data_IF_959873686440
#
_entry.id   IF_959873686440
#
_cell.length_a   1.000
_cell.length_b   1.000
_cell.length_c   1.000
_cell.angle_alpha   90.00
_cell.angle_beta   90.00
_cell.angle_gamma   90.00
#
_symmetry.space_group_name_H-M   'P 1'
#
loop_
_entity.id
_entity.type
_entity.pdbx_description
1 polymer ?
#
# COMPACT_ATOMS: atom_id res chain seq x y z
N UNK A 1 -2.72 17.28 2.00
CA UNK A 1 -3.69 17.87 1.67
C UNK A 1 -4.62 17.14 1.82
N UNK A 2 -5.81 18.02 1.68
CA UNK A 2 -7.03 16.54 2.05
C UNK A 2 -7.68 16.42 1.06
N UNK A 3 -8.15 15.04 1.06
CA UNK A 3 -8.94 14.68 -0.11
C UNK A 3 -10.44 14.67 -0.19
N UNK A 4 -10.68 16.05 0.09
CA UNK A 4 -12.18 16.63 -0.28
C UNK A 4 -12.56 17.82 -1.30
N UNK A 5 -13.41 18.22 -1.50
CA UNK A 5 -13.43 19.32 -2.28
C UNK A 5 -12.99 21.06 -1.70
N UNK A 6 -12.10 20.80 -0.46
CA UNK A 6 -11.36 21.83 0.23
C UNK A 6 -10.44 21.65 0.31
N UNK A 7 -9.17 20.97 -0.48
CA UNK A 7 -8.00 20.49 -0.07
C UNK A 7 -6.95 21.13 0.77
N UNK A 8 -6.85 22.38 1.20
CA UNK A 8 -6.75 23.36 1.83
C UNK A 8 -6.85 23.69 3.04
N UNK A 9 -8.27 22.60 3.78
CA UNK A 9 -8.54 22.69 4.62
C UNK A 9 -8.74 21.87 5.54
N UNK A 10 -9.16 21.16 6.68
CA UNK A 10 -9.06 19.78 7.40
C UNK A 10 -10.68 19.95 7.31
N UNK A 11 -10.90 18.64 6.04
CA UNK A 11 -12.13 18.61 5.54
C UNK A 11 -12.67 16.99 5.49
N UNK A 12 -13.62 16.76 5.16
CA UNK A 12 -14.22 15.08 5.03
C UNK A 12 -14.84 15.50 3.24
N UNK A 13 -13.85 14.38 2.62
CA UNK A 13 -14.82 14.89 0.85
C UNK A 13 -15.90 13.86 0.60
N UNK A 14 -16.55 14.65 -0.53
CA UNK A 14 -17.76 13.73 -1.22
C UNK A 14 -18.25 12.78 -0.10
N UNK A 15 -18.63 11.62 -0.71
CA UNK A 15 -19.63 10.88 0.31
C UNK A 15 -18.32 9.77 1.07
N UNK A 16 -17.05 10.28 1.42
CA UNK A 16 -16.54 9.66 2.27
C UNK A 16 -17.04 9.30 3.92
N UNK A 17 -16.81 8.19 4.34
CA UNK A 17 -16.85 7.81 5.69
C UNK A 17 -15.74 9.12 6.93
N UNK A 18 -14.54 8.83 6.59
CA UNK A 18 -13.81 9.49 7.24
C UNK A 18 -12.58 10.57 6.48
N UNK A 19 -12.33 11.62 7.07
CA UNK A 19 -11.61 12.66 6.45
C UNK A 19 -10.08 12.19 6.12
N UNK A 20 -9.52 12.10 4.87
CA UNK A 20 -8.63 11.43 4.23
C UNK A 20 -7.65 12.43 3.41
N UNK A 21 -6.11 12.63 3.78
CA UNK A 21 -5.40 13.34 3.55
C UNK A 21 -4.53 12.57 2.32
N UNK A 22 -3.53 12.90 1.97
CA UNK A 22 -2.61 12.49 1.02
C UNK A 22 -1.27 13.26 1.74
N UNK A 23 -0.12 12.89 2.03
CA UNK A 23 1.04 13.63 2.50
C UNK A 23 2.48 13.60 0.83
N UNK A 24 2.83 14.40 0.81
CA UNK A 24 3.39 14.29 -0.46
C UNK A 24 4.88 15.50 0.38
N UNK A 25 6.00 15.13 -0.43
CA UNK A 25 7.35 16.05 -0.83
C UNK A 25 8.53 15.66 -2.20
N UNK A 26 8.94 17.01 -2.06
CA UNK A 26 9.56 17.33 -3.25
C UNK A 26 10.92 16.77 -2.53
N UNK A 27 11.64 15.46 -3.45
CA UNK A 27 12.83 14.93 -3.26
C UNK A 27 13.99 15.32 -4.29
N UNK A 28 15.02 15.24 -3.63
CA UNK A 28 15.98 15.66 -4.42
C UNK A 28 17.30 14.84 -3.97
N UNK A 29 17.95 13.76 -5.05
CA UNK A 29 19.07 12.85 -4.62
C UNK A 29 20.63 13.99 -4.61
N UNK A 30 20.75 13.45 -3.44
CA UNK A 30 22.32 14.25 -3.01
C UNK A 30 23.36 14.05 -4.20
N UNK A 31 23.29 12.95 -4.73
CA UNK A 31 25.16 12.22 -5.70
C UNK A 31 24.25 12.56 -7.00
N UNK A 32 23.21 12.45 -7.36
CA UNK A 32 22.55 12.71 -8.85
C UNK A 32 21.96 13.56 -9.06
N UNK A 33 21.50 14.70 -8.60
CA UNK A 33 20.31 15.94 -8.51
C UNK A 33 19.21 15.75 -9.38
N UNK A 34 19.20 14.36 -8.94
CA UNK A 34 17.72 13.70 -10.07
C UNK A 34 16.76 14.07 -8.75
N UNK A 35 15.21 14.86 -9.55
CA UNK A 35 14.38 15.23 -8.49
C UNK A 35 13.25 14.48 -8.52
N UNK A 36 12.02 14.56 -7.80
CA UNK A 36 11.11 13.41 -8.07
C UNK A 36 10.35 14.28 -6.91
N UNK A 37 8.89 13.86 -7.07
CA UNK A 37 8.00 14.44 -6.43
C UNK A 37 7.36 12.64 -5.43
N UNK A 38 7.12 12.68 -4.13
CA UNK A 38 6.62 11.71 -3.50
C UNK A 38 5.32 11.57 -3.01
N UNK A 39 3.76 11.06 -3.14
CA UNK A 39 3.01 10.91 -2.85
C UNK A 39 2.65 9.84 -1.87
N UNK A 40 1.63 10.01 -0.70
CA UNK A 40 1.30 8.68 0.42
C UNK A 40 0.33 9.28 0.69
N UNK A 41 -0.89 8.31 0.70
CA UNK A 41 -2.49 8.31 0.57
C UNK A 41 -3.06 7.31 1.49
N UNK A 42 -4.20 7.11 2.11
CA UNK A 42 -5.09 6.36 2.23
C UNK A 42 -6.50 7.04 2.22
N UNK A 43 -6.77 6.02 1.11
CA UNK A 43 -8.50 6.13 0.68
C UNK A 43 -9.16 5.94 0.96
N UNK A 44 -10.61 6.51 1.39
CA UNK A 44 -12.10 6.36 2.16
C UNK A 44 -12.31 5.09 1.86
N UNK A 45 -12.54 3.99 2.54
CA UNK A 45 -12.97 2.44 2.58
C UNK A 45 -14.69 2.12 1.95
N UNK A 46 -15.37 3.15 2.38
CA UNK A 46 -16.81 3.30 2.16
C UNK A 46 -16.83 4.29 0.53
N UNK A 47 -16.69 5.62 0.75
CA UNK A 47 -16.52 6.38 -0.16
C UNK A 47 -16.54 6.02 -1.58
N UNK A 48 -17.14 5.30 -2.73
CA UNK A 48 -16.38 5.18 -4.08
C UNK A 48 -16.45 6.63 -4.83
N UNK A 49 -17.54 7.85 -4.44
CA UNK A 49 -16.84 9.29 -5.06
C UNK A 49 -16.27 9.63 -4.72
N UNK A 50 -16.04 9.25 -3.54
CA UNK A 50 -14.78 10.19 -2.54
C UNK A 50 -13.20 9.11 -3.28
N UNK A 51 -13.57 8.35 -3.46
CA UNK A 51 -11.98 7.50 -4.16
C UNK A 51 -11.78 7.78 -5.64
N UNK A 52 -12.86 7.97 -6.38
CA UNK A 52 -12.66 8.38 -7.90
C UNK A 52 -12.82 9.66 -8.37
N UNK A 53 -12.67 10.69 -6.93
CA UNK A 53 -12.86 11.93 -7.44
C UNK A 53 -11.65 12.50 -6.14
N UNK A 54 -10.77 11.79 -5.71
CA UNK A 54 -9.86 11.71 -5.15
C UNK A 54 -8.55 11.52 -6.06
N UNK A 55 -8.60 10.72 -7.00
CA UNK A 55 -7.79 10.19 -7.90
C UNK A 55 -7.30 11.12 -8.60
N UNK A 56 -8.55 12.35 -9.27
CA UNK A 56 -8.40 13.14 -10.31
C UNK A 56 -7.61 14.33 -9.23
N UNK A 57 -8.06 14.74 -7.86
CA UNK A 57 -7.01 15.65 -7.27
C UNK A 57 -5.91 15.10 -6.72
N UNK A 58 -5.63 13.71 -6.55
CA UNK A 58 -4.34 13.87 -7.06
C UNK A 58 -3.55 13.93 -7.73
N UNK A 59 -3.65 13.92 -8.87
CA UNK A 59 -2.97 14.23 -10.33
C UNK A 59 -2.98 15.66 -10.64
N UNK A 60 -4.16 16.13 -10.61
CA UNK A 60 -4.08 17.74 -10.60
C UNK A 60 -3.26 18.27 -9.37
N UNK A 61 -3.29 17.80 -8.19
CA UNK A 61 -1.95 18.74 -7.34
C UNK A 61 -0.94 17.73 -7.47
N UNK A 62 -0.69 16.82 -8.23
CA UNK A 62 1.08 16.46 -9.10
C UNK A 62 1.61 17.26 -9.59
N UNK A 63 0.41 17.97 -10.78
CA UNK A 63 0.91 19.23 -11.75
C UNK A 63 1.03 20.13 -10.90
N UNK A 64 0.44 20.94 -10.40
CA UNK A 64 0.30 22.05 -9.58
C UNK A 64 1.57 22.00 -9.26
N UNK A 65 1.95 21.33 -7.99
CA UNK A 65 3.33 21.25 -7.47
C UNK A 65 4.61 20.61 -8.06
N UNK A 66 4.48 20.11 -9.35
CA UNK A 66 5.96 20.07 -10.36
C UNK A 66 6.31 21.55 -10.67
N UNK A 67 4.94 22.94 -10.83
CA UNK A 67 5.47 24.03 -10.77
C UNK A 67 5.78 24.58 -12.19
N UNK A 68 4.90 23.70 -13.12
CA UNK A 68 5.51 23.94 -14.71
C UNK A 68 6.15 23.19 -14.99
N UNK A 69 6.99 22.03 -14.33
CA UNK A 69 8.30 20.82 -14.76
C UNK A 69 7.64 19.57 -14.35
N UNK A 70 7.60 18.97 -15.62
CA UNK A 70 7.30 17.58 -15.78
C UNK A 70 8.17 16.54 -14.51
N UNK A 71 7.97 16.91 -13.33
CA UNK A 71 8.60 16.05 -12.30
C UNK A 71 8.19 14.36 -12.32
N UNK A 72 9.05 13.72 -11.96
CA UNK A 72 8.76 12.47 -12.39
C UNK A 72 7.90 12.34 -11.17
N UNK A 73 7.25 11.48 -10.38
CA UNK A 73 6.06 11.32 -9.16
C UNK A 73 6.22 9.66 -9.25
N UNK A 74 6.00 9.55 -7.75
CA UNK A 74 6.09 8.03 -6.95
C UNK A 74 4.46 8.63 -6.03
N UNK A 75 3.54 7.91 -6.16
CA UNK A 75 2.11 7.32 -5.04
C UNK A 75 2.32 6.45 -4.48
N UNK A 76 2.28 6.00 -3.35
CA UNK A 76 2.01 4.66 -2.63
C UNK A 76 0.58 4.98 -1.32
N UNK A 77 0.47 3.76 -1.11
CA UNK A 77 -0.78 4.04 -0.12
C UNK A 77 -1.71 2.94 -0.40
N UNK A 78 -2.65 2.85 0.83
CA UNK A 78 -3.83 2.05 0.69
C UNK A 78 -5.19 2.86 -0.16
N UNK A 79 -5.48 2.48 -1.01
CA UNK A 79 -6.59 3.11 -1.88
C UNK A 79 -7.84 2.25 -1.74
N UNK A 80 -7.84 1.39 -0.87
CA UNK A 80 -9.18 0.63 -0.72
C UNK A 80 -9.79 -0.12 -1.67
N UNK A 81 -9.17 -0.05 -3.24
CA UNK A 81 -9.91 -0.57 -4.09
C UNK A 81 -8.70 -1.45 -4.69
N UNK A 82 -9.29 -2.25 -5.73
CA UNK A 82 -8.09 -3.15 -5.91
C UNK A 82 -8.43 -2.97 -7.34
N UNK A 83 -7.02 -3.88 -8.56
CA UNK A 83 -6.98 -3.06 -10.31
C UNK A 83 -8.01 -3.45 -10.87
N UNK A 84 -9.24 -3.43 -10.42
CA UNK A 84 -10.25 -3.97 -11.24
C UNK A 84 -11.80 -2.71 -10.92
N UNK A 85 -11.51 -1.82 -10.16
CA UNK A 85 -12.06 -0.96 -9.66
C UNK A 85 -11.69 0.65 -10.41
N UNK A 86 -12.86 1.06 -10.84
CA UNK A 86 -13.20 2.39 -11.08
C UNK A 86 -11.81 3.36 -11.00
N UNK A 87 -11.45 3.83 -9.75
CA UNK A 87 -10.79 4.61 -8.98
C UNK A 87 -9.33 4.36 -9.49
N UNK A 88 -8.80 2.79 -9.37
CA UNK A 88 -7.74 2.31 -10.19
C UNK A 88 -7.35 2.79 -11.42
N UNK A 89 -8.39 3.02 -12.00
CA UNK A 89 -8.42 3.15 -14.01
C UNK A 89 -8.21 4.83 -14.04
N UNK A 90 -8.87 5.18 -13.11
CA UNK A 90 -8.16 7.05 -12.81
C UNK A 90 -7.00 7.26 -12.86
N UNK A 91 -6.09 6.31 -12.15
CA UNK A 91 -4.61 6.90 -12.04
C UNK A 91 -3.91 6.80 -13.23
N UNK A 92 -4.57 5.22 -14.13
CA UNK A 92 -3.96 4.79 -15.13
C UNK A 92 -4.20 5.52 -16.41
N UNK A 93 -5.19 5.23 -16.89
CA UNK A 93 -6.13 5.50 -17.83
C UNK A 93 -5.26 6.48 -18.48
N UNK A 94 -4.79 7.97 -18.03
CA UNK A 94 -4.38 9.00 -18.94
C UNK A 94 -2.79 8.74 -19.07
N UNK A 95 -1.67 7.60 -18.97
CA UNK A 95 -0.72 7.43 -18.89
C UNK A 95 0.24 8.60 -17.90
N UNK A 96 -0.11 9.15 -17.08
CA UNK A 96 0.35 10.18 -16.14
C UNK A 96 1.11 9.48 -15.18
N UNK A 97 0.26 7.91 -14.52
CA UNK A 97 0.99 6.88 -13.73
C UNK A 97 0.83 5.71 -14.58
N UNK A 98 1.86 4.71 -13.89
CA UNK A 98 1.52 3.35 -14.34
C UNK A 98 1.89 2.54 -13.19
N UNK A 99 1.17 1.51 -13.03
CA UNK A 99 1.16 0.52 -11.95
C UNK A 99 2.48 0.34 -11.85
N UNK A 100 3.17 -0.08 -10.83
CA UNK A 100 4.66 -0.26 -10.46
C UNK A 100 4.71 -1.99 -10.82
N UNK A 101 3.07 -2.54 -9.77
CA UNK A 101 3.24 -4.05 -10.59
C UNK A 101 3.17 -4.40 -11.60
N UNK A 102 2.36 -4.22 -12.65
CA UNK A 102 2.42 -4.75 -13.98
C UNK A 102 3.61 -4.29 -14.81
N UNK A 103 4.22 -2.67 -14.64
CA UNK A 103 5.12 -2.62 -15.44
C UNK A 103 7.02 -3.10 -14.47
N UNK A 104 6.54 -3.63 -13.48
CA UNK A 104 7.73 -5.12 -13.07
C UNK A 104 8.45 -5.63 -14.17
N UNK A 105 9.62 -5.84 -14.25
CA UNK A 105 10.19 -6.90 -14.82
C UNK A 105 10.51 -8.08 -14.15
N UNK A 106 10.21 -8.14 -13.05
CA UNK A 106 9.97 -9.48 -12.13
C UNK A 106 9.05 -9.70 -10.66
N UNK A 107 8.11 -10.49 -10.32
CA UNK A 107 7.69 -10.32 -9.44
C UNK A 107 7.38 -11.15 -8.67
N UNK A 108 7.55 -10.91 -7.07
CA UNK A 108 7.73 -11.64 -6.09
C UNK A 108 6.69 -11.64 -5.43
N UNK A 109 6.06 -13.42 -4.98
CA UNK A 109 4.84 -13.22 -4.31
C UNK A 109 3.55 -12.55 -4.91
N UNK A 110 2.64 -13.00 -5.51
CA UNK A 110 1.31 -12.36 -6.61
C UNK A 110 0.44 -12.32 -5.44
N UNK A 111 0.39 -12.65 -4.33
CA UNK A 111 -0.96 -12.22 -3.53
C UNK A 111 -1.17 -11.42 -3.63
N UNK A 112 -2.53 -11.13 -3.16
CA UNK A 112 -3.07 -9.86 -2.39
C UNK A 112 -2.06 -8.59 -1.85
N UNK A 113 -2.76 -7.75 -1.19
CA UNK A 113 -1.95 -7.23 0.01
C UNK A 113 -3.03 -7.16 0.93
N UNK A 114 -4.42 -7.41 1.24
CA UNK A 114 -4.98 -7.88 2.29
C UNK A 114 -5.39 -9.09 2.93
N UNK A 115 -4.79 -9.08 4.46
CA UNK A 115 -4.92 -10.25 4.65
C UNK A 115 -5.77 -10.89 5.87
N UNK A 116 -6.12 -9.66 6.76
CA UNK A 116 -7.30 -9.13 7.78
C UNK A 116 -6.63 -10.18 8.94
N UNK A 117 -4.82 -10.29 9.07
CA UNK A 117 -4.31 -10.90 10.13
C UNK A 117 -4.73 -12.72 9.93
N UNK A 118 -5.30 -12.56 8.86
CA UNK A 118 -5.29 -14.01 9.19
C UNK A 118 -3.96 -14.66 7.91
N UNK A 119 -2.99 -15.61 8.57
CA UNK A 119 -1.61 -16.10 7.67
C UNK A 119 -1.74 -17.33 6.78
N UNK A 120 -2.93 -17.39 6.58
CA UNK A 120 -3.79 -18.41 5.84
C UNK A 120 -4.29 -17.87 4.41
N UNK A 121 -4.58 -16.84 4.98
CA UNK A 121 -5.29 -15.56 4.11
C UNK A 121 -4.80 -15.94 2.55
N UNK A 122 -5.14 -15.88 1.33
CA UNK A 122 -4.67 -15.94 -0.10
C UNK A 122 -5.91 -15.16 -0.40
N UNK A 123 -5.43 -14.03 -1.43
CA UNK A 123 -6.40 -12.95 -2.22
C UNK A 123 -5.35 -12.72 -3.01
N UNK A 124 -6.38 -12.36 -4.72
CA UNK A 124 -5.90 -11.52 -5.78
C UNK A 124 -5.36 -10.05 -5.46
N UNK A 125 -6.74 -9.65 -4.55
CA UNK A 125 -7.03 -8.10 -4.30
C UNK A 125 -5.68 -7.61 -3.70
N UNK A 126 -5.30 -6.71 -4.54
CA UNK A 126 -4.71 -5.83 -4.49
C UNK A 126 -4.58 -4.31 -3.81
N UNK A 127 -4.90 -3.67 -2.67
CA UNK A 127 -5.81 -2.72 -2.26
C UNK A 127 -4.46 -1.44 -1.78
N UNK A 128 -3.40 -2.05 -1.79
CA UNK A 128 -1.81 -0.94 -1.64
C UNK A 128 -1.66 -0.96 -3.26
N UNK A 129 -1.58 0.28 -3.85
CA UNK A 129 -0.51 0.48 -4.85
C UNK A 129 0.67 0.90 -4.94
N UNK A 130 1.67 0.73 -5.33
CA UNK A 130 2.85 1.95 -5.64
C UNK A 130 2.53 2.30 -7.49
N UNK A 131 2.15 3.53 -7.51
CA UNK A 131 2.48 3.77 -9.09
C UNK A 131 3.44 4.96 -8.94
N UNK A 132 3.66 5.00 -10.64
CA UNK A 132 5.18 5.47 -10.74
C UNK A 132 4.90 6.67 -12.18
N UNK A 133 5.44 6.99 -12.27
CA UNK A 133 5.48 7.89 -13.81
C UNK A 133 6.20 7.10 -14.52
N UNK A 134 5.64 7.20 -16.06
CA UNK A 134 6.76 6.56 -17.09
C UNK A 134 7.93 6.54 -17.40
N UNK A 135 8.41 7.68 -17.12
CA UNK A 135 10.10 7.54 -16.51
C UNK A 135 11.11 6.58 -15.89
N UNK A 136 10.64 6.04 -14.86
CA UNK A 136 11.15 5.25 -13.51
C UNK A 136 10.82 3.58 -14.16
N UNK A 137 11.81 3.12 -14.04
CA UNK A 137 12.03 1.81 -14.64
C UNK A 137 11.97 0.77 -13.31
N UNK A 138 10.61 -0.07 -13.33
CA UNK A 138 10.64 -0.49 -12.51
C UNK A 138 11.34 -2.37 -12.70
N UNK A 139 12.05 -2.48 -11.87
CA UNK A 139 13.13 -4.02 -12.30
C UNK A 139 12.20 -4.96 -11.38
N UNK A 140 11.97 -4.49 -10.11
CA UNK A 140 11.25 -5.52 -9.39
C UNK A 140 9.91 -5.33 -8.24
N UNK A 141 9.40 -6.32 -8.07
CA UNK A 141 7.74 -5.78 -7.17
C UNK A 141 7.98 -7.01 -6.57
N UNK A 142 7.71 -6.80 -5.32
CA UNK A 142 7.06 -8.20 -4.05
C UNK A 142 5.87 -7.75 -3.00
N UNK A 143 5.31 -8.55 -2.96
CA UNK A 143 4.42 -8.18 -1.26
C UNK A 143 5.46 -8.94 -0.59
N UNK A 144 5.22 -8.35 0.27
CA UNK A 144 5.94 -9.19 1.68
C UNK A 144 4.58 -9.72 2.13
N UNK A 145 5.59 -11.52 2.32
CA UNK A 145 4.58 -12.37 3.23
C UNK A 145 5.48 -12.77 4.42
N UNK A 146 6.06 -11.95 5.17
CA UNK A 146 6.48 -12.52 6.50
C UNK A 146 5.71 -12.74 7.51
N UNK A 147 5.57 -14.06 8.43
CA UNK A 147 4.86 -14.33 9.52
C UNK A 147 6.08 -14.61 10.26
N UNK A 148 5.55 -14.30 11.67
CA UNK A 148 6.10 -14.70 12.75
C UNK A 148 5.39 -15.59 13.76
N UNK A 149 5.91 -16.35 14.41
CA UNK A 149 5.41 -17.19 15.79
C UNK A 149 5.31 -16.76 16.98
N UNK A 150 3.79 -17.04 17.35
CA UNK A 150 3.74 -16.72 18.79
C UNK A 150 2.90 -17.57 19.74
N UNK A 151 3.69 -17.80 20.85
CA UNK A 151 3.17 -19.07 21.56
C UNK A 151 1.76 -18.56 22.38
N UNK A 152 0.95 -20.02 21.98
CA UNK A 152 -0.44 -19.80 22.41
C UNK A 152 -0.69 -20.97 23.44
N UNK A 153 -1.07 -20.86 24.61
CA UNK A 153 -1.24 -20.89 25.75
C UNK A 153 -0.55 -21.25 26.71
N UNK A 154 -0.53 -21.96 27.51
CA UNK A 154 0.38 -22.45 28.81
C UNK A 154 1.16 -23.90 28.27
N UNK A 155 2.38 -24.20 27.84
CA UNK A 155 3.07 -24.99 27.92
C UNK A 155 2.82 -26.23 28.38
N UNK A 156 3.11 -27.58 27.91
CA UNK A 156 2.44 -28.65 28.68
C UNK A 156 3.68 -29.23 28.51
N UNK A 157 4.26 -29.70 30.08
CA UNK A 157 5.29 -30.35 30.27
C UNK A 157 5.56 -32.06 30.66
N UNK A 158 6.48 -32.52 29.88
CA UNK A 158 5.93 -33.92 29.44
C UNK A 158 7.19 -34.93 29.64
N UNK A 159 7.39 -35.65 30.14
CA UNK A 159 8.96 -36.75 30.46
C UNK A 159 8.61 -37.33 29.36
N UNK A 160 9.48 -37.40 28.67
CA UNK A 160 9.97 -38.70 27.66
C UNK A 160 10.69 -39.85 28.15
N UNK A 161 10.56 -41.25 27.62
CA UNK A 161 10.59 -42.58 28.30
C UNK A 161 12.30 -42.55 28.38
N UNK A 162 12.99 -42.03 27.17
CA UNK A 162 14.10 -41.62 26.80
C UNK A 162 15.21 -40.94 27.23
N UNK A 163 14.31 -39.64 27.65
CA UNK A 163 14.82 -38.24 28.23
C UNK A 163 14.95 -38.23 29.50
N UNK A 164 16.05 -37.92 30.33
CA UNK A 164 15.99 -37.40 31.75
C UNK A 164 15.36 -36.24 32.13
N UNK A 165 15.56 -35.38 31.44
CA UNK A 165 14.58 -34.36 31.28
C UNK A 165 13.09 -34.01 30.94
N UNK A 166 12.45 -33.21 31.22
CA UNK A 166 11.15 -32.58 31.17
C UNK A 166 11.09 -32.09 29.98
N UNK A 167 10.33 -32.67 29.10
CA UNK A 167 9.83 -31.32 28.00
C UNK A 167 9.21 -30.41 27.47
N UNK A 168 9.55 -29.07 27.23
CA UNK A 168 8.28 -28.31 27.92
C UNK A 168 7.69 -28.29 26.15
N UNK A 169 6.86 -28.78 26.01
CA UNK A 169 6.09 -28.37 24.51
C UNK A 169 5.20 -27.20 24.84
N UNK A 170 5.32 -26.13 23.60
CA UNK A 170 5.08 -25.24 23.55
C UNK A 170 4.27 -25.00 21.94
N UNK A 171 3.04 -25.06 21.88
CA UNK A 171 2.17 -24.85 20.95
C UNK A 171 2.45 -23.62 20.37
N UNK A 172 2.69 -23.36 19.16
CA UNK A 172 2.76 -22.40 18.14
C UNK A 172 2.06 -21.73 17.35
N UNK A 173 1.32 -20.65 17.09
CA UNK A 173 0.48 -20.32 16.66
C UNK A 173 0.97 -19.34 15.28
N UNK A 174 1.12 -19.45 13.43
CA UNK A 174 1.74 -18.22 12.61
C UNK A 174 0.71 -16.86 12.76
N UNK A 175 1.05 -15.64 12.96
CA UNK A 175 0.57 -14.09 12.62
C UNK A 175 1.20 -13.65 11.42
N UNK A 176 0.75 -12.75 11.10
CA UNK A 176 0.92 -11.92 10.13
C UNK A 176 1.57 -10.43 11.19
N UNK A 177 2.21 -9.78 10.56
CA UNK A 177 2.86 -8.43 11.25
C UNK A 177 1.95 -7.15 11.33
N UNK A 178 1.15 -7.70 9.87
CA UNK A 178 0.39 -6.34 9.38
C UNK A 178 -1.22 -6.98 9.08
N UNK A 179 -2.36 -6.26 9.04
CA UNK A 179 -3.63 -6.66 7.63
C UNK A 179 -3.30 -7.08 6.23
N UNK A 180 -2.46 -6.12 6.17
CA UNK A 180 -1.83 -5.95 5.12
C UNK A 180 -0.64 -6.38 4.48
#
# INVERSE_FOLDING_TARGET
>A
FWLSETPDVPSKGWDAVLPRICSWGHFKCKDTGFEFLFFNLHMDHIGKKARVESAFLVQDKMKELGKGKELPAILTGDFNVDQTHQSYDAFVSKGVLCDSYEKAGFRYAINGTFNNFDPNSFTESRIDHIFVSPSFQVKRYGVLTDTYRSIVGKGEKKQANDCPEEIDIKTYQARTPSDH
#
